data_IF_326806036961
#
_entry.id   IF_326806036961
#
_cell.length_a   1.000
_cell.length_b   1.000
_cell.length_c   1.000
_cell.angle_alpha   90.00
_cell.angle_beta   90.00
_cell.angle_gamma   90.00
#
_symmetry.space_group_name_H-M   'P 1'
#
loop_
_entity.id
_entity.type
_entity.pdbx_description
1 polymer ?
#
# COMPACT_ATOMS: atom_id res chain seq x y z
N UNK A 1 2.40 9.99 -30.26
CA UNK A 1 3.50 10.54 -30.02
C UNK A 1 2.70 12.00 -29.39
N UNK A 2 1.83 12.84 -29.83
CA UNK A 2 1.29 14.22 -29.77
C UNK A 2 0.39 14.11 -28.19
N UNK A 3 0.17 12.60 -28.20
CA UNK A 3 -1.00 12.60 -26.75
C UNK A 3 0.06 12.19 -25.57
N UNK A 4 1.38 12.11 -25.39
CA UNK A 4 2.12 11.97 -24.62
C UNK A 4 2.92 13.25 -24.01
N UNK A 5 2.96 14.00 -25.28
CA UNK A 5 3.82 15.70 -25.14
C UNK A 5 2.26 16.34 -24.36
N UNK A 6 1.07 16.45 -24.80
CA UNK A 6 -0.05 16.71 -23.52
C UNK A 6 -0.12 16.32 -22.70
N UNK A 7 -0.19 15.20 -22.20
CA UNK A 7 0.27 14.72 -20.69
C UNK A 7 1.64 15.22 -19.86
N UNK A 8 2.54 15.78 -20.70
CA UNK A 8 3.80 16.20 -20.07
C UNK A 8 3.36 17.70 -19.99
N UNK A 9 2.54 18.52 -20.89
CA UNK A 9 2.40 19.94 -20.57
C UNK A 9 1.36 20.31 -19.51
N UNK A 10 0.51 19.31 -19.17
CA UNK A 10 -0.57 18.94 -18.05
C UNK A 10 0.40 18.95 -16.77
N UNK A 11 1.03 17.60 -17.05
CA UNK A 11 1.81 17.48 -15.50
C UNK A 11 3.26 18.71 -15.23
N UNK A 12 3.25 19.85 -16.13
CA UNK A 12 4.27 20.70 -15.81
C UNK A 12 3.10 21.51 -15.30
N UNK A 13 2.47 22.12 -15.68
CA UNK A 13 1.47 22.71 -15.68
C UNK A 13 0.98 22.42 -14.52
N UNK A 14 0.22 21.42 -13.68
CA UNK A 14 0.13 21.16 -12.36
C UNK A 14 0.96 21.17 -11.39
N UNK A 15 2.08 20.79 -11.83
CA UNK A 15 3.66 21.17 -10.77
C UNK A 15 3.73 22.23 -10.45
N UNK A 16 3.52 22.98 -11.49
CA UNK A 16 3.93 24.69 -11.24
C UNK A 16 2.73 24.80 -10.22
N UNK A 17 1.35 25.39 -10.52
CA UNK A 17 0.18 24.74 -9.69
C UNK A 17 0.24 24.63 -8.44
N UNK A 18 0.64 23.43 -7.94
CA UNK A 18 0.92 22.53 -7.07
C UNK A 18 2.28 23.64 -6.09
N UNK A 19 3.27 23.94 -6.73
CA UNK A 19 4.68 24.80 -6.15
C UNK A 19 3.76 26.09 -6.09
N UNK A 20 2.82 27.05 -5.96
CA UNK A 20 2.51 28.03 -6.16
C UNK A 20 1.05 27.97 -4.59
N UNK A 21 1.00 26.65 -4.35
CA UNK A 21 -0.07 26.55 -3.64
C UNK A 21 1.16 26.13 -2.57
N UNK A 22 0.66 26.57 -1.39
CA UNK A 22 0.90 25.93 0.24
C UNK A 22 -0.42 25.93 1.27
N UNK A 23 -0.99 25.04 1.26
CA UNK A 23 -1.85 24.82 2.55
C UNK A 23 -1.60 24.73 3.71
N UNK A 24 -2.80 25.02 4.50
CA UNK A 24 -2.31 25.62 5.64
C UNK A 24 -2.34 24.25 6.53
N UNK A 25 -0.95 23.98 7.01
CA UNK A 25 -0.88 22.47 8.05
C UNK A 25 -1.17 23.17 9.49
N UNK A 26 -2.11 22.07 9.82
CA UNK A 26 -2.56 22.12 11.14
C UNK A 26 -1.74 20.56 12.20
N UNK A 27 -1.84 21.03 13.32
CA UNK A 27 -1.36 19.57 13.92
C UNK A 27 -2.58 18.53 14.91
N UNK A 28 -1.85 17.19 13.62
CA UNK A 28 -2.77 16.38 13.28
C UNK A 28 -2.38 14.97 14.66
N UNK A 29 -3.21 14.33 15.10
CA UNK A 29 -3.27 13.20 15.94
C UNK A 29 -2.13 11.93 15.71
N UNK A 30 -1.65 12.09 14.70
CA UNK A 30 -1.02 11.13 13.78
C UNK A 30 -0.43 11.92 12.51
N UNK A 31 1.28 11.64 12.41
CA UNK A 31 1.75 11.56 11.62
C UNK A 31 1.64 11.15 10.49
N UNK A 32 1.10 9.63 10.44
CA UNK A 32 1.29 8.82 9.47
C UNK A 32 0.75 7.36 9.62
N UNK A 33 -0.85 7.72 8.94
CA UNK A 33 -1.70 6.49 8.69
C UNK A 33 -2.10 5.50 7.53
N UNK A 34 -2.14 4.03 8.03
CA UNK A 34 -2.95 3.64 7.14
C UNK A 34 -3.97 3.37 6.87
N UNK A 35 -4.66 2.83 5.95
CA UNK A 35 -5.87 2.48 5.63
C UNK A 35 -6.07 1.63 5.06
N UNK A 36 -6.91 0.31 5.19
CA UNK A 36 -6.74 -1.03 4.50
C UNK A 36 -8.02 -1.46 5.18
N UNK A 37 -8.94 -2.21 3.14
CA UNK A 37 -10.00 -3.10 3.51
C UNK A 37 -9.30 -4.40 3.35
N UNK A 38 -10.13 -5.51 4.12
CA UNK A 38 -9.90 -6.67 4.21
C UNK A 38 -10.85 -8.35 4.33
N UNK A 39 -10.70 -9.32 3.72
CA UNK A 39 -11.57 -9.89 3.92
C UNK A 39 -10.96 -11.54 4.45
N UNK A 40 -10.87 -11.92 5.24
CA UNK A 40 -10.69 -13.19 6.14
C UNK A 40 -8.89 -13.25 5.92
N UNK A 41 -8.76 -12.11 5.86
CA UNK A 41 -6.69 -12.06 6.58
C UNK A 41 -6.14 -12.08 7.89
N UNK A 42 -6.80 -12.95 8.65
CA UNK A 42 -6.25 -12.80 9.93
C UNK A 42 -5.14 -13.89 10.07
N UNK A 43 -4.54 -14.79 9.36
CA UNK A 43 -3.26 -15.20 9.36
C UNK A 43 -2.38 -14.22 9.08
N UNK A 44 -2.72 -12.93 8.50
CA UNK A 44 -1.30 -12.26 8.06
C UNK A 44 -1.56 -10.86 9.07
N UNK A 45 -2.69 -10.81 9.27
CA UNK A 45 -2.71 -9.26 9.95
C UNK A 45 -1.75 -8.97 11.27
N UNK A 46 -1.62 -10.04 12.31
CA UNK A 46 -0.34 -9.55 12.96
C UNK A 46 0.97 -9.19 12.27
N UNK A 47 1.51 -10.02 11.64
CA UNK A 47 2.94 -9.60 10.71
C UNK A 47 2.82 -8.75 10.25
N UNK A 48 1.62 -7.77 9.36
CA UNK A 48 1.16 -7.05 8.39
C UNK A 48 1.44 -5.58 9.54
N UNK A 49 0.66 -6.16 10.75
CA UNK A 49 0.72 -4.85 11.75
C UNK A 49 1.96 -4.30 12.25
N UNK A 50 2.88 -5.26 13.06
CA UNK A 50 3.68 -5.35 13.66
C UNK A 50 4.91 -4.91 12.48
N UNK A 51 4.76 -5.09 11.20
CA UNK A 51 6.09 -4.62 10.39
C UNK A 51 5.50 -3.00 10.08
N UNK A 52 4.49 -2.49 9.59
CA UNK A 52 4.23 -1.60 9.70
C UNK A 52 4.34 -0.24 10.98
N UNK A 53 4.30 -0.89 12.74
CA UNK A 53 4.86 -0.38 13.44
C UNK A 53 5.98 -0.68 13.50
N UNK A 54 6.94 -1.47 13.14
CA UNK A 54 8.33 -0.91 12.82
C UNK A 54 9.07 0.04 11.81
N UNK A 55 8.28 0.26 10.90
CA UNK A 55 8.23 1.02 9.81
C UNK A 55 8.34 3.12 10.05
N UNK A 56 7.28 2.72 11.31
CA UNK A 56 6.94 4.09 11.71
C UNK A 56 5.38 4.46 11.57
N UNK A 57 4.67 3.52 11.16
CA UNK A 57 3.21 4.27 11.07
C UNK A 57 2.42 4.37 12.54
N UNK A 58 1.83 5.38 12.79
CA UNK A 58 0.91 5.69 14.02
C UNK A 58 0.01 5.14 14.19
N UNK A 59 -1.54 4.59 13.07
CA UNK A 59 -2.54 4.54 13.06
C UNK A 59 -2.94 3.42 12.16
N UNK A 60 -3.99 2.88 12.57
CA UNK A 60 -4.43 2.21 11.18
C UNK A 60 -6.03 2.11 11.27
N UNK A 61 -6.47 2.61 10.59
CA UNK A 61 -7.78 2.39 9.66
C UNK A 61 -8.57 1.18 9.10
N UNK A 62 -8.72 0.24 9.68
CA UNK A 62 -8.51 -1.01 9.25
C UNK A 62 -10.54 -1.60 8.99
N UNK A 63 -10.97 -1.74 7.71
CA UNK A 63 -12.18 -2.16 7.02
C UNK A 63 -12.50 -3.26 6.55
N UNK A 64 -13.20 -3.92 8.23
CA UNK A 64 -13.70 -5.10 7.86
C UNK A 64 -14.51 -5.68 6.45
N UNK A 65 -14.41 -6.52 5.30
CA UNK A 65 -14.82 -6.72 4.62
C UNK A 65 -15.50 -8.10 4.45
N UNK A 66 -16.78 -8.38 5.18
CA UNK A 66 -17.63 -9.81 5.36
C UNK A 66 -16.24 -10.67 5.84
N UNK A 67 -15.48 -10.31 6.24
CA UNK A 67 -14.72 -11.77 7.24
C UNK A 67 -15.47 -12.55 7.99
N UNK A 68 -14.94 -13.53 7.85
CA UNK A 68 -15.42 -15.26 8.79
C UNK A 68 -14.94 -15.88 9.52
N UNK A 69 -13.36 -14.86 9.45
CA UNK A 69 -12.11 -15.99 10.23
C UNK A 69 -11.87 -15.25 11.58
N UNK A 70 -10.97 -14.99 12.19
CA UNK A 70 -10.77 -14.92 13.74
C UNK A 70 -9.96 -13.87 13.73
N UNK A 71 -10.07 -12.60 13.08
CA UNK A 71 -9.53 -11.39 12.76
C UNK A 71 -9.88 -10.57 13.83
N UNK A 72 -10.75 -10.94 14.48
CA UNK A 72 -11.24 -10.30 15.59
C UNK A 72 -10.65 -10.56 16.99
N UNK A 73 -9.96 -10.91 17.25
CA UNK A 73 -9.05 -12.37 18.34
C UNK A 73 -7.53 -11.54 18.06
N UNK A 74 -7.45 -11.64 16.68
CA UNK A 74 -5.79 -10.88 16.43
C UNK A 74 -5.90 -9.15 16.60
N UNK A 75 -6.83 -8.40 15.86
CA UNK A 75 -7.15 -7.01 16.25
C UNK A 75 -7.68 -6.34 17.81
N UNK A 76 -7.79 -7.44 18.89
CA UNK A 76 -8.86 -6.83 20.03
C UNK A 76 -7.41 -6.18 20.65
N UNK A 77 -5.96 -6.58 20.70
CA UNK A 77 -5.03 -6.36 21.53
C UNK A 77 -4.86 -4.56 21.05
N UNK A 78 -4.60 -4.58 19.63
CA UNK A 78 -4.15 -3.70 18.68
C UNK A 78 -5.33 -2.22 19.07
N UNK A 79 -6.70 -2.69 18.82
CA UNK A 79 -7.47 -1.68 19.26
C UNK A 79 -7.74 -1.27 20.76
N UNK A 80 -7.42 -2.31 22.10
CA UNK A 80 -7.31 -1.81 23.15
C UNK A 80 -5.86 -0.80 23.47
N UNK A 81 -4.90 -0.68 23.14
CA UNK A 81 -4.33 0.47 22.67
C UNK A 81 -4.14 1.65 21.83
N UNK A 82 -5.57 1.80 21.21
CA UNK A 82 -5.66 2.40 20.90
C UNK A 82 -4.66 2.91 19.15
N UNK A 83 -4.45 1.67 18.85
CA UNK A 83 -3.39 1.94 17.18
C UNK A 83 -4.54 1.71 16.40
N UNK A 84 -5.61 0.67 16.48
CA UNK A 84 -6.06 0.35 15.39
C UNK A 84 -7.45 0.82 15.54
N UNK A 85 -8.24 1.68 14.28
CA UNK A 85 -9.49 1.84 14.62
C UNK A 85 -10.31 0.87 13.16
N UNK A 86 -11.64 0.13 14.27
CA UNK A 86 -11.81 -0.95 13.34
C UNK A 86 -13.38 -0.47 12.84
N UNK A 87 -13.55 -0.60 11.09
CA UNK A 87 -14.87 -0.45 10.91
C UNK A 87 -15.55 -1.59 9.98
N UNK A 88 -16.79 -2.12 10.52
CA UNK A 88 -17.55 -2.61 9.42
C UNK A 88 -17.87 -2.54 8.38
N UNK A 89 -17.62 -2.74 7.29
CA UNK A 89 -17.66 -2.53 5.89
C UNK A 89 -18.60 -3.44 4.82
N UNK A 90 -19.37 -3.91 5.36
CA UNK A 90 -20.35 -5.06 3.97
C UNK A 90 -20.78 -4.36 3.06
N UNK A 91 -19.84 -4.35 2.07
CA UNK A 91 -20.13 -3.18 0.99
C UNK A 91 -19.73 -4.68 -0.44
N UNK A 92 -20.11 -4.99 -1.17
CA UNK A 92 -19.93 -5.88 -1.92
C UNK A 92 -19.17 -5.18 -3.47
N UNK A 93 -17.65 -5.34 -3.69
CA UNK A 93 -16.65 -4.43 -4.47
C UNK A 93 -16.02 -2.79 -3.36
N UNK A 94 -16.24 -3.23 -2.41
CA UNK A 94 -16.46 -1.47 -1.17
C UNK A 94 -14.72 -1.24 -1.28
N UNK A 95 -13.87 -1.80 -1.69
CA UNK A 95 -12.32 -1.03 -1.55
C UNK A 95 -12.73 0.23 -1.89
N UNK A 96 -13.04 0.94 -2.74
CA UNK A 96 -13.20 2.70 -3.44
C UNK A 96 -13.80 3.30 -2.06
N UNK A 97 -14.80 2.85 -2.08
CA UNK A 97 -16.20 3.46 -1.53
C UNK A 97 -15.60 3.48 0.53
N UNK A 98 -14.56 2.24 0.67
CA UNK A 98 -14.20 2.29 1.87
C UNK A 98 -12.73 3.20 1.88
N UNK A 99 -11.90 3.55 1.14
CA UNK A 99 -10.66 4.62 1.17
C UNK A 99 -11.38 5.93 1.24
N UNK A 100 -12.98 6.02 0.57
CA UNK A 100 -12.98 7.90 0.26
C UNK A 100 -13.89 7.88 1.68
N UNK A 101 -13.91 6.83 2.27
CA UNK A 101 -15.46 7.13 3.68
C UNK A 101 -13.96 7.35 4.51
N UNK A 102 -12.65 6.63 4.40
CA UNK A 102 -11.84 6.92 5.23
C UNK A 102 -11.16 8.13 5.30
N UNK A 103 -10.48 8.36 3.97
CA UNK A 103 -10.13 9.59 4.17
C UNK A 103 -10.97 10.97 4.19
N UNK A 104 -12.38 10.93 4.06
CA UNK A 104 -13.16 11.91 4.21
C UNK A 104 -13.29 11.95 5.85
N UNK A 105 -13.57 10.98 6.95
CA UNK A 105 -13.84 11.23 8.22
C UNK A 105 -12.49 11.31 8.74
N UNK A 106 -11.48 10.48 8.92
CA UNK A 106 -10.07 10.79 9.43
C UNK A 106 -8.66 11.88 8.58
N UNK A 107 -9.27 12.86 7.71
CA UNK A 107 -8.11 13.60 7.17
C UNK A 107 -8.18 14.89 8.12
N UNK A 108 -8.49 14.59 9.18
CA UNK A 108 -8.26 15.94 10.16
C UNK A 108 -7.37 15.58 11.15
N UNK A 109 -7.51 14.14 10.90
CA UNK A 109 -6.50 13.54 12.15
C UNK A 109 -5.09 13.03 11.86
N UNK A 110 -5.15 13.13 10.61
CA UNK A 110 -3.64 12.27 10.49
C UNK A 110 -3.37 13.29 9.24
N UNK A 111 -1.61 13.53 8.70
CA UNK A 111 -1.17 14.29 8.19
C UNK A 111 -0.91 13.09 7.07
N UNK A 112 -0.57 12.08 6.69
CA UNK A 112 -0.49 11.28 5.54
C UNK A 112 -1.36 10.18 5.76
N UNK A 113 -1.87 9.51 5.35
CA UNK A 113 -3.22 8.62 4.56
C UNK A 113 -2.54 7.78 3.14
N UNK A 114 -2.04 6.30 3.68
CA UNK A 114 -2.06 5.62 3.07
C UNK A 114 -3.24 4.38 2.47
N UNK A 115 -2.70 3.86 1.05
CA UNK A 115 -3.85 2.90 1.05
C UNK A 115 -3.32 2.00 0.90
N UNK A 116 -3.42 1.10 1.57
CA UNK A 116 -2.04 -0.31 1.44
C UNK A 116 -2.95 -1.81 2.19
N UNK A 117 -2.87 -2.26 1.07
CA UNK A 117 -3.55 -4.30 1.37
C UNK A 117 -2.97 -4.70 1.94
N UNK A 118 -3.15 -5.82 2.60
CA UNK A 118 -2.60 -6.79 3.69
C UNK A 118 -1.51 -7.63 3.13
N UNK A 119 -1.53 -7.82 1.38
CA UNK A 119 -0.08 -8.19 1.14
C UNK A 119 0.62 -7.64 0.47
N UNK A 120 0.52 -6.46 0.71
CA UNK A 120 1.59 -5.10 0.70
C UNK A 120 2.74 -4.63 2.14
N UNK A 121 4.35 -4.73 1.53
CA UNK A 121 4.66 -4.45 2.48
C UNK A 121 5.78 -3.64 2.07
N UNK A 122 5.50 -2.23 2.79
CA UNK A 122 6.01 -1.03 2.41
C UNK A 122 7.86 -0.98 2.90
N UNK A 123 9.02 -1.40 2.56
CA UNK A 123 10.37 -1.13 2.70
C UNK A 123 10.95 0.18 2.31
N UNK A 124 11.32 1.05 3.45
CA UNK A 124 12.65 1.97 3.30
C UNK A 124 13.87 1.76 2.89
N UNK A 125 14.33 1.52 1.87
CA UNK A 125 15.70 1.05 1.47
C UNK A 125 16.40 2.09 1.97
N UNK A 126 16.50 3.47 1.62
CA UNK A 126 17.41 4.30 2.42
C UNK A 126 17.15 5.32 3.44
N UNK A 127 15.77 5.02 4.18
CA UNK A 127 15.41 5.71 4.92
C UNK A 127 15.39 4.80 6.57
N UNK A 128 15.43 5.38 8.05
CA UNK A 128 15.13 4.38 9.14
C UNK A 128 13.93 4.03 9.19
N UNK A 129 12.91 5.35 8.60
CA UNK A 129 11.05 4.79 8.47
C UNK A 129 10.55 5.97 7.33
N UNK A 130 9.55 5.61 7.49
CA UNK A 130 8.46 5.64 6.15
C UNK A 130 8.82 7.51 6.49
N UNK A 131 8.22 8.01 7.94
CA UNK A 131 8.43 9.41 8.57
C UNK A 131 9.02 10.07 7.90
N UNK A 132 10.42 9.89 7.59
CA UNK A 132 11.78 9.58 7.14
C UNK A 132 11.61 10.41 5.78
N UNK A 133 11.17 9.41 4.80
CA UNK A 133 10.57 9.67 3.43
C UNK A 133 9.91 11.01 3.08
N UNK A 134 8.50 10.93 4.29
CA UNK A 134 7.61 11.43 3.74
C UNK A 134 7.73 12.56 3.55
N UNK A 135 8.63 13.22 5.24
CA UNK A 135 9.00 14.62 5.50
C UNK A 135 9.65 15.19 4.24
N UNK A 136 10.41 14.59 3.38
CA UNK A 136 10.71 15.28 2.00
C UNK A 136 9.40 15.00 1.01
N UNK A 137 8.55 14.77 1.50
CA UNK A 137 7.40 15.42 0.13
C UNK A 137 6.35 16.07 0.99
N UNK A 138 6.28 16.83 2.44
CA UNK A 138 5.46 17.42 2.92
C UNK A 138 5.42 18.87 2.26
N UNK A 139 5.60 19.19 1.24
CA UNK A 139 4.81 19.99 0.62
C UNK A 139 4.52 20.17 -0.90
N UNK A 140 3.93 18.68 -1.06
CA UNK A 140 3.65 17.81 -1.97
C UNK A 140 2.18 17.41 -1.79
N UNK A 141 1.24 16.85 -2.42
CA UNK A 141 -0.50 16.10 -1.96
C UNK A 141 -0.24 15.04 -2.25
N UNK A 142 0.40 14.27 -2.51
CA UNK A 142 1.00 12.97 -2.24
C UNK A 142 2.33 12.43 -2.65
N UNK A 143 2.70 11.07 -2.44
CA UNK A 143 3.56 10.62 -2.68
C UNK A 143 3.13 8.82 -2.82
N UNK A 144 4.20 8.42 -3.87
CA UNK A 144 4.05 7.27 -4.48
C UNK A 144 5.09 6.23 -4.07
N UNK A 145 4.47 5.01 -3.78
CA UNK A 145 5.17 3.85 -3.48
C UNK A 145 5.34 2.86 -4.83
N UNK A 146 5.99 2.68 -5.15
CA UNK A 146 5.80 1.49 -6.71
C UNK A 146 5.79 0.03 -5.96
N UNK A 147 5.09 -1.06 -6.55
CA UNK A 147 5.08 -2.35 -6.71
C UNK A 147 6.13 -3.04 -7.16
N UNK A 148 6.40 -3.90 -6.75
CA UNK A 148 7.62 -4.61 -6.86
C UNK A 148 6.37 -6.49 -6.47
N UNK A 149 6.61 -7.05 -7.38
CA UNK A 149 5.75 -8.56 -7.11
C UNK A 149 6.49 -9.51 -6.81
N UNK A 150 6.29 -10.46 -5.77
CA UNK A 150 6.80 -11.50 -5.23
C UNK A 150 5.98 -12.31 -6.05
N UNK A 151 6.87 -13.48 -6.10
CA UNK A 151 6.35 -15.26 -6.69
C UNK A 151 5.84 -16.26 -5.23
N UNK A 152 5.30 -16.86 -5.81
CA UNK A 152 5.01 -17.99 -4.64
C UNK A 152 7.23 -18.89 -4.18
N UNK A 153 7.91 -18.06 -5.03
CA UNK A 153 9.29 -19.18 -5.15
C UNK A 153 9.10 -20.54 -4.94
N UNK A 154 8.09 -20.91 -5.56
CA UNK A 154 7.43 -22.57 -6.09
C UNK A 154 6.83 -23.04 -4.91
N UNK A 155 6.69 -22.44 -3.40
CA UNK A 155 5.88 -22.64 -2.56
C UNK A 155 4.29 -23.20 -3.53
N UNK A 156 3.99 -24.84 -2.71
CA UNK A 156 2.87 -25.10 -3.50
C UNK A 156 2.06 -25.15 -2.24
N UNK A 157 2.39 -25.15 -0.98
CA UNK A 157 1.99 -24.95 -0.01
C UNK A 157 1.81 -23.72 1.08
N UNK A 158 0.78 -23.21 2.14
CA UNK A 158 1.05 -22.24 2.55
C UNK A 158 1.97 -22.72 3.96
N UNK A 159 3.06 -21.92 4.57
CA UNK A 159 4.07 -22.67 5.50
C UNK A 159 3.37 -21.68 6.66
N UNK A 160 3.97 -21.85 7.68
CA UNK A 160 3.49 -21.50 9.09
C UNK A 160 4.57 -20.25 9.24
N UNK A 161 5.75 -19.90 8.56
CA UNK A 161 6.78 -18.84 8.32
C UNK A 161 5.82 -17.85 7.94
N UNK A 162 7.18 -16.81 7.77
CA UNK A 162 6.30 -15.19 7.63
C UNK A 162 6.49 -15.11 6.26
N UNK A 163 5.38 -13.67 6.01
CA UNK A 163 5.05 -13.79 4.12
C UNK A 163 6.43 -13.11 4.19
N UNK A 164 6.97 -12.23 4.63
CA UNK A 164 7.82 -11.52 4.68
C UNK A 164 9.53 -12.59 4.37
N UNK A 165 9.41 -13.77 4.98
CA UNK A 165 10.65 -14.75 4.88
C UNK A 165 10.52 -15.87 4.08
N UNK A 166 9.54 -15.76 3.77
CA UNK A 166 9.21 -17.16 2.54
C UNK A 166 9.08 -16.52 1.43
N UNK A 167 8.60 -15.60 0.89
CA UNK A 167 8.73 -15.05 -0.74
C UNK A 167 9.33 -14.08 -1.28
N UNK A 168 10.68 -14.73 -1.27
CA UNK A 168 11.59 -13.52 -1.44
C UNK A 168 12.38 -13.53 -3.09
N UNK A 169 11.44 -14.46 -3.90
CA UNK A 169 11.45 -14.11 -5.66
C UNK A 169 11.01 -12.99 -6.11
N UNK A 170 11.04 -11.92 -6.58
CA UNK A 170 10.84 -10.64 -6.89
C UNK A 170 10.96 -10.66 -8.60
N UNK A 171 9.81 -9.75 -9.11
CA UNK A 171 9.79 -8.82 -10.48
C UNK A 171 11.47 -7.89 -10.56
N UNK A 172 11.90 -8.35 -11.87
CA UNK A 172 12.72 -7.21 -12.02
C UNK A 172 12.56 -6.09 -12.07
N UNK A 173 11.21 -5.75 -12.32
CA UNK A 173 10.52 -4.32 -12.76
C UNK A 173 9.69 -4.02 -12.21
N UNK A 174 9.01 -2.22 -12.03
CA UNK A 174 8.06 -1.89 -11.34
C UNK A 174 6.81 -1.95 -11.83
N UNK A 175 5.78 -2.16 -11.38
CA UNK A 175 3.88 -1.90 -12.11
C UNK A 175 3.59 -0.85 -11.86
N UNK A 176 2.64 -0.85 -10.76
CA UNK A 176 1.84 0.73 -10.91
C UNK A 176 2.96 0.92 -9.42
N UNK A 177 1.49 1.87 -8.65
CA UNK A 177 2.06 2.22 -7.61
C UNK A 177 0.66 2.72 -6.34
N UNK A 178 1.24 2.38 -4.92
CA UNK A 178 0.27 3.25 -4.13
C UNK A 178 0.77 4.28 -3.92
N UNK A 179 -0.88 4.80 -3.21
CA UNK A 179 -0.61 6.37 -2.38
C UNK A 179 -0.59 6.45 -1.45
N UNK A 180 0.05 7.66 -0.83
CA UNK A 180 0.13 8.39 0.44
C UNK A 180 -0.54 9.87 0.13
N UNK A 181 -1.58 9.91 0.79
CA UNK A 181 -2.19 11.27 0.37
C UNK A 181 -2.01 12.26 1.52
N UNK A 182 -1.50 13.33 1.19
CA UNK A 182 -1.22 14.77 2.04
C UNK A 182 -2.45 15.20 2.09
N UNK A 183 -2.77 14.99 3.62
CA UNK A 183 -4.50 15.34 3.91
C UNK A 183 -4.76 16.96 3.91
N UNK A 184 -3.46 17.71 4.61
CA UNK A 184 -3.85 19.48 3.83
C UNK A 184 -4.00 19.85 3.10
N UNK A 185 -3.78 18.86 2.10
CA UNK A 185 -4.50 19.17 0.56
C UNK A 185 -5.61 18.97 0.02
N UNK A 186 -6.44 18.49 1.19
CA UNK A 186 -8.33 17.99 0.86
C UNK A 186 -8.59 18.84 0.27
N UNK A 187 -8.77 20.10 0.61
CA UNK A 187 -9.71 21.33 0.17
C UNK A 187 -9.01 21.35 -1.11
N UNK A 188 -8.08 21.37 -1.20
CA UNK A 188 -7.11 22.20 -2.31
C UNK A 188 -7.36 21.13 -3.72
N UNK A 189 -7.26 19.78 -3.99
CA UNK A 189 -8.07 18.80 -4.46
C UNK A 189 -9.34 18.46 -5.12
N UNK A 190 -10.12 19.05 -4.30
CA UNK A 190 -11.78 18.91 -4.94
C UNK A 190 -11.75 20.40 -5.68
N UNK A 191 -11.17 21.34 -5.18
CA UNK A 191 -11.20 22.56 -5.71
C UNK A 191 -11.02 22.99 -7.19
N UNK A 192 -10.10 22.09 -7.47
CA UNK A 192 -9.22 22.52 -8.65
C UNK A 192 -9.28 21.57 -9.76
N UNK A 193 -10.58 20.58 -9.81
CA UNK A 193 -10.94 19.53 -10.87
C UNK A 193 -9.66 18.67 -10.69
N UNK A 194 -8.77 18.74 -9.81
CA UNK A 194 -7.83 17.59 -9.55
C UNK A 194 -8.24 16.57 -8.94
N UNK A 195 -9.73 16.29 -8.92
CA UNK A 195 -10.53 15.32 -8.81
C UNK A 195 -10.49 14.36 -10.17
N UNK A 196 -10.24 14.68 -10.91
CA UNK A 196 -9.42 13.97 -12.13
C UNK A 196 -8.79 13.31 -12.18
N UNK A 197 -7.25 13.68 -11.98
CA UNK A 197 -6.20 13.01 -10.80
C UNK A 197 -6.53 12.14 -9.66
N UNK A 198 -7.27 12.22 -9.05
CA UNK A 198 -7.80 10.92 -7.93
C UNK A 198 -8.82 10.38 -8.62
N UNK A 199 -9.29 10.11 -9.67
CA UNK A 199 -9.63 9.31 -10.64
C UNK A 199 -8.96 8.65 -11.08
N UNK A 200 -7.55 8.47 -10.43
CA UNK A 200 -6.64 6.97 -10.74
C UNK A 200 -7.40 6.10 -9.84
N UNK A 201 -7.22 4.89 -10.53
CA UNK A 201 -7.71 3.64 -9.66
C UNK A 201 -7.21 3.13 -8.52
N UNK A 202 -6.23 4.21 -7.41
CA UNK A 202 -5.96 4.25 -6.63
C UNK A 202 -5.80 5.33 -5.67
N UNK A 203 -6.44 6.41 -5.73
CA UNK A 203 -6.39 7.82 -4.91
C UNK A 203 -5.02 8.64 -5.39
N UNK A 204 -4.44 8.56 -6.80
CA UNK A 204 -3.06 9.28 -6.84
C UNK A 204 -3.06 10.77 -7.34
N UNK A 205 -2.83 11.45 -6.59
CA UNK A 205 -2.20 12.57 -7.46
C UNK A 205 -0.96 12.14 -8.13
N UNK A 206 -0.71 12.62 -9.37
CA UNK A 206 0.15 12.03 -10.09
C UNK A 206 1.63 13.86 -9.64
N UNK A 207 2.16 13.78 -9.04
CA UNK A 207 3.57 14.04 -8.78
C UNK A 207 4.75 13.66 -9.34
N UNK A 208 4.95 14.22 -10.75
CA UNK A 208 6.10 13.50 -10.99
C UNK A 208 7.55 13.79 -10.27
N UNK A 209 8.06 12.83 -9.71
CA UNK A 209 9.63 12.97 -8.86
C UNK A 209 10.17 12.57 -9.89
N UNK A 210 9.57 11.09 -10.66
CA UNK A 210 10.17 10.59 -11.65
C UNK A 210 9.22 10.53 -12.98
N UNK A 211 9.15 11.59 -13.92
CA UNK A 211 8.07 11.44 -15.23
C UNK A 211 8.52 10.17 -15.88
N UNK A 212 10.15 9.66 -16.13
CA UNK A 212 10.15 8.28 -17.47
C UNK A 212 9.88 7.11 -16.26
N UNK A 213 9.64 6.93 -15.17
CA UNK A 213 9.05 5.64 -14.35
C UNK A 213 7.87 5.28 -15.11
N UNK A 214 7.10 6.18 -15.04
CA UNK A 214 5.62 6.28 -15.32
C UNK A 214 5.69 5.73 -16.71
N UNK A 215 6.46 5.82 -17.44
CA UNK A 215 6.57 5.11 -18.99
C UNK A 215 6.89 3.94 -19.52
N UNK A 216 7.19 3.35 -17.97
CA UNK A 216 8.27 2.34 -18.48
C UNK A 216 9.33 2.16 -18.61
N UNK A 217 9.95 3.41 -18.55
CA UNK A 217 11.94 3.44 -18.50
C UNK A 217 11.86 3.30 -16.67
N UNK A 218 11.59 1.92 -16.08
CA UNK A 218 12.58 1.55 -14.81
C UNK A 218 13.87 1.65 -15.32
N UNK A 219 14.57 2.62 -14.17
CA UNK A 219 15.71 2.61 -13.75
C UNK A 219 15.98 1.92 -12.64
N UNK A 220 17.11 1.15 -12.80
CA UNK A 220 17.53 0.25 -12.09
C UNK A 220 16.60 0.10 -10.82
N UNK A 221 15.74 -1.32 -10.72
CA UNK A 221 14.88 -1.32 -9.60
C UNK A 221 15.48 -1.25 -8.08
N UNK A 222 16.90 -1.68 -8.15
CA UNK A 222 17.73 -1.92 -7.13
C UNK A 222 17.96 -0.81 -6.29
N UNK A 223 18.06 0.26 -6.90
CA UNK A 223 17.81 1.97 -6.67
C UNK A 223 16.97 2.64 -5.90
N UNK A 224 15.74 1.66 -5.68
CA UNK A 224 14.13 2.62 -4.97
C UNK A 224 14.93 2.88 -3.82
N UNK A 225 14.74 4.07 -3.30
CA UNK A 225 14.77 4.20 -2.36
C UNK A 225 13.62 4.16 -1.14
N UNK A 226 12.56 3.58 -2.02
CA UNK A 226 11.16 3.39 -0.97
C UNK A 226 11.10 2.00 -2.07
N UNK A 227 10.33 0.53 -1.59
CA UNK A 227 9.47 -0.35 -2.57
C UNK A 227 8.67 -0.65 -1.57
N UNK A 228 7.39 -1.14 -2.59
CA UNK A 228 6.46 -1.98 -1.79
C UNK A 228 6.48 -3.87 -2.54
N UNK A 229 7.01 -4.63 -1.26
CA UNK A 229 6.91 -5.97 -1.65
C UNK A 229 5.09 -5.94 -1.88
N UNK A 230 4.73 -6.41 -3.00
CA UNK A 230 3.56 -7.46 -3.13
C UNK A 230 3.76 -8.98 -3.34
N UNK A 231 3.10 -8.99 -2.36
CA UNK A 231 2.84 -10.61 -2.04
C UNK A 231 1.78 -10.98 -3.01
N UNK A 232 1.65 -11.05 -4.16
CA UNK A 232 0.46 -11.35 -4.99
C UNK A 232 0.18 -12.78 -4.90
N UNK A 233 1.43 -13.64 -5.13
CA UNK A 233 1.14 -14.75 -5.87
C UNK A 233 0.88 -16.06 -4.24
N UNK A 234 2.04 -15.37 -3.34
CA UNK A 234 1.57 -16.11 -2.13
C UNK A 234 1.97 -17.71 -2.46
N UNK A 235 1.64 -18.95 -1.70
CA UNK A 235 1.73 -20.17 -2.31
C UNK A 235 0.73 -20.82 -3.31
N UNK A 236 0.58 -21.72 -4.07
CA UNK A 236 -0.49 -22.48 -4.99
C UNK A 236 -1.50 -22.86 -4.46
N UNK A 237 -1.67 -23.04 -3.36
CA UNK A 237 -2.78 -23.33 -2.25
C UNK A 237 -3.63 -22.04 -2.48
N UNK A 238 -2.96 -21.29 -1.63
CA UNK A 238 -3.57 -19.72 -1.70
C UNK A 238 -4.47 -19.41 -2.64
N UNK A 239 -3.54 -19.50 -4.04
CA UNK A 239 -4.34 -19.08 -5.00
C UNK A 239 -5.47 -20.00 -5.50
N UNK A 240 -5.74 -21.18 -5.28
CA UNK A 240 -6.82 -22.41 -5.36
C UNK A 240 -7.44 -22.15 -4.49
N UNK A 241 -7.48 -21.70 -3.46
CA UNK A 241 -8.51 -21.91 -2.22
C UNK A 241 -9.00 -20.27 -1.34
N UNK A 242 -8.09 -19.40 -1.90
CA UNK A 242 -8.53 -18.12 -1.32
C UNK A 242 -8.84 -16.79 -2.71
N UNK A 243 -7.53 -16.69 -3.26
CA UNK A 243 -7.75 -15.40 -4.01
C UNK A 243 -8.17 -15.99 -5.50
N UNK A 244 -8.68 -17.00 -6.38
CA UNK A 244 -9.64 -17.10 -6.77
C UNK A 244 -10.63 -17.10 -6.65
N UNK A 245 -11.00 -18.05 -5.77
CA UNK A 245 -12.67 -17.91 -5.52
C UNK A 245 -12.78 -16.60 -4.53
N UNK A 246 -12.54 -15.79 -4.45
CA UNK A 246 -12.55 -14.51 -3.67
C UNK A 246 -12.70 -13.39 -4.55
N UNK A 247 -12.85 -13.38 -5.72
CA UNK A 247 -12.64 -12.72 -6.94
C UNK A 247 -11.59 -10.87 -6.65
N UNK A 248 -12.27 -10.17 -7.74
CA UNK A 248 -11.63 -9.12 -7.73
C UNK A 248 -12.26 -8.03 -7.16
N UNK A 249 -11.76 -7.05 -6.55
CA UNK A 249 -12.51 -5.69 -5.72
C UNK A 249 -13.25 -5.15 -7.11
N UNK A 250 -13.02 -5.28 -8.13
CA UNK A 250 -14.08 -4.77 -9.04
C UNK A 250 -14.73 -5.85 -9.93
N UNK A 251 -16.14 -5.85 -9.94
CA UNK A 251 -16.92 -6.56 -10.44
C UNK A 251 -16.73 -6.93 -11.82
N UNK A 252 -16.00 -6.55 -12.94
CA UNK A 252 -15.73 -6.97 -14.11
C UNK A 252 -14.65 -7.99 -14.00
N UNK A 253 -13.69 -8.00 -13.03
CA UNK A 253 -12.82 -8.67 -13.25
C UNK A 253 -12.69 -10.09 -12.12
N UNK A 254 -11.96 -11.36 -12.83
CA UNK A 254 -11.33 -11.96 -12.16
C UNK A 254 -10.22 -12.36 -11.78
N UNK A 255 -9.63 -13.43 -10.59
CA UNK A 255 -8.26 -13.97 -10.59
C UNK A 255 -8.26 -14.89 -11.74
N UNK A 256 -7.27 -15.53 -11.90
CA UNK A 256 -6.83 -17.01 -13.02
C UNK A 256 -5.50 -17.61 -12.36
N UNK A 257 -5.54 -18.53 -12.55
CA UNK A 257 -4.10 -18.82 -13.05
C UNK A 257 -3.04 -18.67 -13.82
N UNK A 258 -3.90 -18.66 -14.97
CA UNK A 258 -2.99 -17.93 -15.87
C UNK A 258 -2.18 -16.66 -15.37
N UNK A 259 -2.83 -15.71 -14.93
CA UNK A 259 -2.55 -14.37 -13.97
C UNK A 259 -1.30 -14.91 -13.09
N UNK A 260 -1.41 -15.76 -12.30
CA UNK A 260 -0.89 -16.78 -11.28
C UNK A 260 0.69 -16.68 -12.21
N UNK A 261 0.44 -17.89 -13.62
CA UNK A 261 1.68 -18.11 -13.83
C UNK A 261 2.60 -16.83 -14.60
N UNK A 262 2.03 -16.20 -14.88
CA UNK A 262 2.45 -14.97 -15.99
C UNK A 262 3.40 -14.39 -14.15
N UNK A 263 3.05 -14.05 -13.29
CA UNK A 263 3.58 -13.94 -12.21
C UNK A 263 5.17 -14.31 -11.97
N UNK A 264 4.66 -15.77 -11.80
CA UNK A 264 5.64 -16.42 -11.43
C UNK A 264 6.72 -16.38 -12.02
N UNK A 265 6.63 -16.66 -14.06
CA UNK A 265 7.41 -15.95 -14.74
C UNK A 265 8.41 -15.08 -14.80
N UNK A 266 7.28 -13.66 -14.32
CA UNK A 266 8.06 -12.35 -14.24
C UNK A 266 9.33 -12.49 -12.96
N UNK A 267 8.57 -13.05 -12.12
CA UNK A 267 9.58 -13.29 -10.95
C UNK A 267 10.47 -14.04 -11.07
N UNK A 268 12.19 -13.43 -10.58
CA UNK A 268 13.26 -14.49 -11.34
C UNK A 268 14.38 -13.95 -10.24
N UNK A 269 14.19 -12.87 -9.66
CA UNK A 269 15.33 -12.18 -8.99
C UNK A 269 15.08 -12.31 -7.48
N UNK A 270 16.23 -12.77 -6.56
CA UNK A 270 16.17 -12.78 -5.51
C UNK A 270 15.88 -11.64 -4.67
N UNK A 271 15.02 -11.02 -3.63
CA UNK A 271 15.11 -9.79 -3.28
C UNK A 271 15.10 -9.90 -1.70
N UNK A 272 15.95 -9.47 -0.99
CA UNK A 272 16.00 -9.32 1.02
C UNK A 272 16.00 -8.36 1.60
N UNK A 273 15.93 -7.06 0.37
CA UNK A 273 15.42 -5.70 1.44
C UNK A 273 14.85 -5.40 2.35
N UNK A 274 13.68 -6.48 2.65
CA UNK A 274 12.92 -6.80 3.88
C UNK A 274 13.28 -7.19 4.99
N UNK A 275 14.62 -7.85 4.63
CA UNK A 275 15.85 -9.07 6.05
C UNK A 275 16.02 -7.41 7.04
N UNK A 276 15.96 -6.53 6.26
CA UNK A 276 16.74 -5.35 7.20
C UNK A 276 15.81 -5.35 8.60
N UNK A 277 14.27 -5.46 8.54
CA UNK A 277 13.81 -5.42 9.45
C UNK A 277 13.20 -7.02 9.76
N UNK A 278 13.76 -7.53 9.82
CA UNK A 278 13.19 -9.15 9.95
C UNK A 278 13.69 -9.67 11.32
N UNK A 279 14.51 -9.44 11.86
CA UNK A 279 14.67 -9.73 13.11
C UNK A 279 14.11 -8.86 14.23
N UNK A 280 13.57 -7.42 14.07
CA UNK A 280 12.58 -6.44 14.71
C UNK A 280 11.43 -7.12 14.70
N UNK A 281 10.94 -7.84 13.48
CA UNK A 281 9.61 -7.95 12.82
C UNK A 281 9.53 -9.88 13.89
N UNK A 282 10.41 -10.43 14.08
CA UNK A 282 10.53 -11.62 15.00
C UNK A 282 10.14 -11.29 16.06
N UNK A 283 11.15 -10.55 16.79
CA UNK A 283 11.20 -10.24 18.29
C UNK A 283 9.89 -8.91 18.64
N UNK A 284 9.24 -8.16 17.76
CA UNK A 284 7.86 -7.45 18.19
C UNK A 284 6.65 -8.91 18.52
N UNK A 285 6.76 -9.53 17.37
CA UNK A 285 6.05 -11.07 17.13
C UNK A 285 5.80 -11.87 18.52
N UNK A 286 6.88 -12.10 18.66
CA UNK A 286 6.87 -12.94 20.19
C UNK A 286 6.43 -12.14 21.47
N UNK A 287 6.87 -10.49 21.43
CA UNK A 287 6.10 -10.06 22.58
C UNK A 287 4.86 -9.56 22.79
N UNK A 288 4.39 -9.60 21.00
CA UNK A 288 2.92 -9.40 21.04
C UNK A 288 2.09 -10.48 21.32
N UNK A 289 2.50 -11.90 21.43
CA UNK A 289 2.43 -13.04 21.81
C UNK A 289 1.70 -13.51 23.33
N UNK A 290 2.80 -12.44 24.19
CA UNK A 290 2.82 -12.75 25.45
C UNK A 290 1.24 -11.66 26.24
#
# INVERSE_FOLDING_TARGET
MLRNIGKLIRNFIYSLIISLISPRTHPKKHYVSICAIFKNEAPYLREWIEFYKIIGVDHFYLYNNFSSDDYQKILKPYIAAGLITLTDWPHPHGQMSAYKHCLDTYKDETNWLGFVDIDEFIVPNRYNDIKEWLQKHQKKPSAFVYWKFFSSAGNLTEKSSLVTETYTIASHFIHTQKTFFNTDWYGYVQNFHIAHIIKLKYFGVYVPDHPLIYYGFCKNVDELDIQMNHYYCKSYEYQLHKKIPGGDVFKNRSYSFDQFFYFEKICSWPDYHIFTYLIKLKLALEESSK
#
